data_IF_652955327826
#
_entry.id   IF_652955327826
#
_cell.length_a   1.000
_cell.length_b   1.000
_cell.length_c   1.000
_cell.angle_alpha   90.00
_cell.angle_beta   90.00
_cell.angle_gamma   90.00
#
_symmetry.space_group_name_H-M   'P 1'
#
loop_
_entity.id
_entity.type
_entity.pdbx_description
1 polymer ?
#
# COMPACT_ATOMS: atom_id res chain seq x y z
N UNK A 1 -2.91 18.84 -21.78
CA UNK A 1 -3.52 17.44 -21.56
C UNK A 1 -4.42 16.92 -20.21
N UNK A 2 -4.91 16.12 -20.46
CA UNK A 2 -6.36 16.14 -19.57
C UNK A 2 -6.26 14.57 -19.07
N UNK A 3 -6.59 14.54 -17.56
CA UNK A 3 -6.69 13.11 -16.63
C UNK A 3 -8.01 12.37 -17.58
N UNK A 4 -7.88 11.31 -18.48
CA UNK A 4 -9.15 10.12 -19.06
C UNK A 4 -9.39 9.20 -17.52
N UNK A 5 -10.83 9.13 -17.67
CA UNK A 5 -11.05 8.26 -16.51
C UNK A 5 -12.32 7.57 -17.50
N UNK A 6 -12.30 5.97 -17.86
CA UNK A 6 -13.07 5.33 -18.36
C UNK A 6 -13.13 3.66 -17.77
N UNK A 7 -14.11 3.34 -17.79
CA UNK A 7 -14.06 2.03 -17.92
C UNK A 7 -14.21 1.01 -19.05
N UNK A 8 -13.69 -0.15 -18.29
CA UNK A 8 -13.03 -0.96 -19.72
C UNK A 8 -12.65 -2.34 -18.61
N UNK A 9 -13.52 -3.31 -19.28
CA UNK A 9 -12.80 -5.00 -19.57
C UNK A 9 -11.20 -4.98 -18.63
N UNK A 10 -10.59 -5.61 -17.74
CA UNK A 10 -9.19 -5.74 -17.54
C UNK A 10 -8.76 -7.63 -16.73
N UNK A 11 -8.50 -8.13 -17.50
CA UNK A 11 -8.28 -9.61 -17.57
C UNK A 11 -9.53 -10.39 -16.54
N UNK A 12 -8.95 -11.07 -15.77
CA UNK A 12 -10.09 -11.83 -14.88
C UNK A 12 -10.69 -11.06 -13.80
N UNK A 13 -10.28 -9.90 -13.65
CA UNK A 13 -10.73 -8.65 -12.62
C UNK A 13 -12.33 -8.20 -12.91
N UNK A 14 -12.79 -8.43 -14.57
CA UNK A 14 -13.89 -7.71 -14.54
C UNK A 14 -13.76 -6.55 -15.07
N UNK A 15 -14.88 -5.59 -14.96
CA UNK A 15 -14.63 -4.11 -14.94
C UNK A 15 -13.75 -3.36 -14.18
N UNK A 16 -13.04 -2.49 -14.51
CA UNK A 16 -12.37 -1.94 -13.69
C UNK A 16 -12.49 -0.17 -14.51
N UNK A 17 -11.99 0.80 -13.21
CA UNK A 17 -12.15 2.18 -14.18
C UNK A 17 -10.40 2.34 -14.12
N UNK A 18 -10.34 2.98 -15.37
CA UNK A 18 -9.11 3.09 -15.65
C UNK A 18 -8.90 4.95 -14.93
N UNK A 19 -7.70 5.29 -14.87
CA UNK A 19 -7.44 6.76 -14.76
C UNK A 19 -5.88 7.26 -15.25
N UNK A 20 -6.16 7.72 -16.33
CA UNK A 20 -4.41 7.79 -17.66
C UNK A 20 -4.90 9.43 -17.87
N UNK A 21 -3.02 9.41 -18.02
CA UNK A 21 -3.11 10.26 -18.43
C UNK A 21 -1.56 10.28 -19.79
N UNK A 22 -0.97 11.19 -20.31
CA UNK A 22 -0.21 10.95 -21.50
C UNK A 22 1.28 10.29 -20.99
N UNK A 23 1.42 9.91 -19.95
CA UNK A 23 2.90 8.86 -19.50
C UNK A 23 2.58 7.88 -18.66
N UNK A 24 1.28 7.85 -17.80
CA UNK A 24 0.74 6.75 -16.82
C UNK A 24 -0.48 6.15 -17.28
N UNK A 25 -0.59 4.89 -16.80
CA UNK A 25 -2.46 4.57 -16.44
C UNK A 25 -2.20 3.48 -15.16
N UNK A 26 -3.43 3.67 -14.19
CA UNK A 26 -3.66 2.93 -13.29
C UNK A 26 -5.53 2.26 -13.64
N UNK A 27 -5.72 1.51 -13.07
CA UNK A 27 -6.70 1.05 -13.02
C UNK A 27 -7.28 0.14 -11.72
N UNK A 28 -8.42 0.52 -11.09
CA UNK A 28 -9.13 0.06 -10.26
C UNK A 28 -9.97 -0.49 -9.99
N UNK A 29 -10.70 -1.78 -9.63
CA UNK A 29 -11.55 -2.44 -9.23
C UNK A 29 -12.67 -2.15 -8.81
N UNK A 30 -13.84 -2.74 -9.40
CA UNK A 30 -15.11 -2.16 -8.97
C UNK A 30 -16.37 -2.94 -8.80
N UNK A 31 -16.43 -3.83 -9.29
CA UNK A 31 -16.99 -5.35 -9.13
C UNK A 31 -16.55 -6.41 -8.21
N UNK A 32 -15.60 -5.74 -7.18
CA UNK A 32 -15.06 -5.86 -5.86
C UNK A 32 -14.29 -5.39 -5.69
N UNK A 33 -13.73 -5.17 -4.02
CA UNK A 33 -12.83 -4.48 -4.03
C UNK A 33 -12.87 -2.72 -2.44
N UNK A 34 -12.49 -1.81 -3.36
CA UNK A 34 -11.77 -1.60 -4.40
C UNK A 34 -9.88 -1.77 -3.96
N UNK A 35 -9.53 -2.42 -5.58
CA UNK A 35 -7.72 -2.69 -5.58
C UNK A 35 -7.68 -1.63 -6.74
N UNK A 36 -6.57 -1.18 -6.83
CA UNK A 36 -5.38 -0.53 -7.05
C UNK A 36 -4.55 -1.67 -7.90
N UNK A 37 -5.21 -2.35 -9.05
CA UNK A 37 -4.65 -3.75 -9.48
C UNK A 37 -3.40 -3.49 -11.19
N UNK A 38 -3.46 -2.18 -11.36
CA UNK A 38 -2.71 -1.61 -12.40
C UNK A 38 -2.26 -0.33 -11.92
N UNK A 39 -0.85 -0.16 -12.02
CA UNK A 39 -0.20 1.23 -12.60
C UNK A 39 1.34 0.97 -13.24
N UNK A 40 1.33 1.59 -14.36
CA UNK A 40 2.36 1.61 -14.95
C UNK A 40 2.58 2.99 -15.87
N UNK A 41 3.93 3.31 -15.92
CA UNK A 41 3.91 4.06 -17.04
C UNK A 41 3.85 3.43 -18.53
N UNK A 42 3.47 4.50 -19.23
CA UNK A 42 3.33 3.89 -20.59
C UNK A 42 4.19 2.98 -21.39
N UNK A 43 4.26 1.84 -22.04
CA UNK A 43 4.86 1.07 -22.50
C UNK A 43 5.90 0.67 -21.73
N UNK A 44 5.48 0.49 -20.26
CA UNK A 44 6.33 -0.40 -19.22
C UNK A 44 5.10 -1.53 -18.31
N UNK A 45 5.67 -2.13 -18.30
CA UNK A 45 4.68 -3.80 -17.21
C UNK A 45 4.32 -3.05 -16.45
N UNK A 46 3.13 -3.76 -15.47
CA UNK A 46 2.42 -2.98 -14.36
C UNK A 46 3.46 -3.48 -12.81
N UNK A 47 3.55 -2.44 -12.04
CA UNK A 47 4.49 -2.30 -10.80
C UNK A 47 3.50 -3.11 -9.28
N UNK A 48 2.11 -3.19 -10.04
CA UNK A 48 1.12 -4.09 -9.09
C UNK A 48 1.12 -5.74 -9.03
N UNK A 49 1.00 -6.07 -7.98
CA UNK A 49 0.85 -7.25 -8.18
C UNK A 49 -0.31 -7.69 -8.52
N UNK A 50 -1.21 -8.46 -9.57
CA UNK A 50 -2.11 -9.29 -9.61
C UNK A 50 -2.10 -10.86 -9.98
N UNK A 51 -2.65 -11.28 -8.61
CA UNK A 51 -3.43 -12.85 -8.43
C UNK A 51 -4.39 -12.75 -8.93
N UNK A 52 -4.47 -13.28 -10.07
CA UNK A 52 -5.93 -13.52 -10.65
C UNK A 52 -6.29 -14.83 -10.29
N UNK A 53 -5.53 -15.66 -9.36
CA UNK A 53 -5.73 -16.69 -8.79
C UNK A 53 -6.22 -16.83 -7.97
N UNK A 54 -6.41 -15.91 -7.10
CA UNK A 54 -6.81 -15.51 -5.45
C UNK A 54 -5.69 -16.53 -5.10
N UNK A 55 -4.74 -16.66 -4.82
CA UNK A 55 -3.70 -17.67 -4.41
C UNK A 55 -3.67 -17.69 -3.05
N UNK A 56 -4.23 -16.87 -1.98
CA UNK A 56 -4.58 -16.98 -1.16
C UNK A 56 -6.24 -16.64 -0.29
N UNK A 57 -6.33 -17.52 0.37
CA UNK A 57 -7.70 -17.34 0.65
C UNK A 57 -7.87 -17.42 2.14
N UNK A 58 -9.13 -16.87 2.93
CA UNK A 58 -9.16 -16.89 4.69
C UNK A 58 -10.44 -17.33 4.26
N UNK A 59 -10.99 -18.47 5.02
CA UNK A 59 -12.21 -18.40 5.25
C UNK A 59 -12.62 -17.46 6.55
N UNK A 60 -13.54 -16.74 6.22
CA UNK A 60 -13.79 -15.99 7.72
C UNK A 60 -15.44 -16.26 8.16
N UNK A 61 -15.42 -16.92 9.13
CA UNK A 61 -16.56 -17.73 9.41
C UNK A 61 -17.83 -16.44 9.77
N UNK A 62 -18.86 -16.83 8.80
CA UNK A 62 -20.26 -16.12 9.02
C UNK A 62 -19.99 -14.94 8.12
N UNK A 63 -18.77 -14.56 7.00
CA UNK A 63 -18.68 -13.73 6.59
C UNK A 63 -17.73 -14.11 5.10
N UNK A 64 -17.61 -15.46 5.13
CA UNK A 64 -17.55 -15.74 3.44
C UNK A 64 -15.89 -15.22 3.12
N UNK A 65 -15.56 -16.23 2.31
CA UNK A 65 -14.16 -15.81 1.85
C UNK A 65 -13.42 -14.58 1.24
N UNK A 66 -12.36 -14.38 2.24
CA UNK A 66 -11.44 -13.08 1.68
C UNK A 66 -10.56 -13.76 0.74
N UNK A 67 -10.14 -13.20 0.12
CA UNK A 67 -8.99 -13.94 -1.32
C UNK A 67 -7.91 -12.85 -1.82
N UNK A 68 -7.05 -12.78 -1.50
CA UNK A 68 -5.98 -12.06 -2.17
C UNK A 68 -5.81 -11.77 -3.55
N UNK A 69 -6.40 -10.60 -4.09
CA UNK A 69 -6.50 -10.60 -5.22
C UNK A 69 -5.65 -9.92 -6.09
N UNK A 70 -4.16 -9.21 -5.49
CA UNK A 70 -2.88 -8.33 -5.37
C UNK A 70 -3.82 -7.04 -4.95
N UNK A 71 -2.79 -5.94 -5.95
CA UNK A 71 -2.97 -4.61 -5.45
C UNK A 71 -2.89 -4.12 -4.45
N UNK A 72 -3.28 -2.63 -4.39
CA UNK A 72 -3.20 -1.55 -3.35
C UNK A 72 -4.89 -1.97 -2.79
N UNK A 73 -5.06 -2.38 -1.22
CA UNK A 73 -6.20 -2.07 -0.48
C UNK A 73 -5.80 -1.62 0.53
N UNK A 74 -7.25 -1.37 1.43
CA UNK A 74 -7.13 -0.74 2.53
C UNK A 74 -8.21 -1.73 3.19
N UNK A 75 -6.99 -1.44 4.45
CA UNK A 75 -7.63 -2.77 5.36
C UNK A 75 -7.72 -2.34 7.33
N UNK A 76 -8.50 -2.70 7.67
CA UNK A 76 -8.21 -1.92 9.74
C UNK A 76 -7.64 -2.95 10.19
N UNK A 77 -6.27 -2.12 10.93
CA UNK A 77 -5.29 -2.76 12.09
C UNK A 77 -6.13 -2.66 13.28
N UNK A 78 -5.34 -3.89 14.21
CA UNK A 78 -4.64 -4.68 14.10
C UNK A 78 -5.54 -5.55 13.29
N UNK A 79 -4.19 -6.88 12.68
CA UNK A 79 -4.73 -7.64 11.90
C UNK A 79 -5.22 -8.93 12.67
N UNK A 80 -6.51 -8.95 12.63
CA UNK A 80 -7.70 -9.62 13.33
C UNK A 80 -8.55 -10.45 12.27
N UNK A 81 -8.80 -11.39 12.53
CA UNK A 81 -10.49 -12.17 12.13
C UNK A 81 -11.18 -11.94 12.90
N UNK A 82 -12.64 -11.43 12.88
CA UNK A 82 -12.86 -11.23 11.00
C UNK A 82 -12.73 -9.72 10.67
N UNK A 83 -12.32 -9.24 10.80
CA UNK A 83 -12.55 -7.50 11.07
C UNK A 83 -11.53 -7.31 9.66
N UNK A 84 -10.22 -7.21 9.87
CA UNK A 84 -8.67 -7.37 8.68
C UNK A 84 -9.49 -8.31 7.48
N UNK A 85 -10.07 -9.27 7.67
CA UNK A 85 -9.74 -10.42 6.76
C UNK A 85 -11.80 -9.89 6.03
N UNK A 86 -12.21 -9.34 6.28
CA UNK A 86 -13.84 -8.83 5.87
C UNK A 86 -13.69 -8.95 4.31
N UNK A 87 -14.21 -9.80 3.74
CA UNK A 87 -14.18 -10.12 2.47
C UNK A 87 -14.89 -8.87 1.87
N UNK A 88 -13.50 -8.82 0.68
CA UNK A 88 -13.55 -6.98 -0.17
C UNK A 88 -14.39 -7.79 -1.69
N UNK A 89 -15.76 -9.00 -1.65
CA UNK A 89 -16.13 -9.21 -2.73
C UNK A 89 -17.52 -8.47 -3.61
N UNK A 90 -18.05 -7.58 -2.34
CA UNK A 90 -18.69 -6.59 -3.02
C UNK A 90 -18.60 -5.52 -3.49
N UNK A 91 -19.42 -5.23 -5.16
CA UNK A 91 -19.49 -3.99 -5.46
C UNK A 91 -19.16 -2.79 -5.44
N UNK A 92 -18.27 -2.13 -6.04
CA UNK A 92 -17.99 -1.01 -5.43
C UNK A 92 -18.37 0.76 -5.88
N UNK A 93 -19.18 1.45 -5.51
CA UNK A 93 -19.24 2.54 -5.54
C UNK A 93 -18.37 3.97 -5.69
N UNK A 94 -18.42 4.32 -7.01
CA UNK A 94 -17.05 5.17 -7.39
C UNK A 94 -17.93 6.54 -8.04
N UNK A 95 -17.61 7.69 -7.90
CA UNK A 95 -17.94 9.27 -8.17
C UNK A 95 -16.73 9.89 -8.75
N UNK A 96 -16.66 9.67 -10.43
CA UNK A 96 -15.79 11.20 -10.43
C UNK A 96 -15.73 12.51 -10.50
N UNK A 97 -15.28 13.30 -9.83
CA UNK A 97 -15.07 14.88 -10.53
C UNK A 97 -13.64 15.40 -10.79
N UNK A 98 -14.34 15.98 -11.70
CA UNK A 98 -12.72 16.09 -12.75
C UNK A 98 -11.53 14.97 -12.77
N UNK A 99 -10.51 15.51 -12.25
CA UNK A 99 -9.32 14.29 -12.17
C UNK A 99 -9.39 13.36 -11.09
N UNK A 100 -10.51 13.59 -10.27
CA UNK A 100 -10.28 12.68 -8.91
C UNK A 100 -11.52 11.53 -8.92
N UNK A 101 -11.28 10.62 -8.36
CA UNK A 101 -12.37 9.53 -8.28
C UNK A 101 -12.63 8.88 -6.65
N UNK A 102 -13.11 9.10 -6.20
CA UNK A 102 -13.86 8.55 -5.04
C UNK A 102 -14.67 7.01 -5.09
N UNK A 103 -14.01 6.32 -4.50
CA UNK A 103 -14.31 4.26 -3.76
C UNK A 103 -14.88 4.68 -2.86
N UNK A 104 -15.70 3.79 -3.25
CA UNK A 104 -16.79 3.53 -1.74
C UNK A 104 -17.34 2.46 -1.28
N UNK A 105 -17.05 1.54 -0.84
CA UNK A 105 -17.03 0.32 -0.88
C UNK A 105 -17.98 0.26 0.23
N UNK A 106 -19.28 -1.05 0.52
CA UNK A 106 -20.11 -1.08 1.10
C UNK A 106 -19.36 -1.24 2.44
N UNK A 107 -20.67 -0.70 3.55
CA UNK A 107 -20.24 -0.53 4.77
C UNK A 107 -19.87 -1.93 5.52
N UNK A 108 -18.75 -1.71 6.49
CA UNK A 108 -17.87 -3.24 6.91
C UNK A 108 -19.66 -3.70 7.75
N UNK A 109 -19.02 -4.94 8.25
CA UNK A 109 -20.38 -5.45 9.31
C UNK A 109 -19.66 -5.34 10.73
N UNK A 110 -18.43 -4.16 10.96
CA UNK A 110 -18.23 -3.97 12.14
C UNK A 110 -17.79 -2.39 12.23
N UNK A 111 -18.82 -1.78 11.56
CA UNK A 111 -19.69 -0.01 11.90
C UNK A 111 -18.55 0.63 11.28
N UNK A 112 -17.51 0.32 10.18
CA UNK A 112 -16.62 1.38 9.89
C UNK A 112 -16.88 1.29 8.40
N UNK A 113 -17.07 2.56 7.83
CA UNK A 113 -16.93 3.26 6.05
C UNK A 113 -15.65 3.07 5.72
N UNK A 114 -14.71 2.63 4.59
CA UNK A 114 -14.09 2.66 4.03
C UNK A 114 -14.05 3.52 2.96
N UNK A 115 -13.37 4.33 2.26
CA UNK A 115 -13.36 5.40 1.31
C UNK A 115 -11.76 5.46 0.67
N UNK A 116 -11.38 5.29 -0.26
CA UNK A 116 -10.18 5.33 -1.18
C UNK A 116 -10.78 6.36 -2.32
N UNK A 117 -9.84 7.67 -2.06
CA UNK A 117 -9.52 8.78 -3.51
C UNK A 117 -8.24 9.47 -4.24
N UNK A 118 -8.51 9.28 -5.08
CA UNK A 118 -7.61 8.69 -5.94
C UNK A 118 -7.65 9.87 -7.13
N UNK A 119 -6.57 10.91 -7.07
CA UNK A 119 -6.54 11.60 -8.25
C UNK A 119 -4.88 11.62 -9.02
N UNK A 120 -4.97 11.66 -10.20
CA UNK A 120 -3.79 11.63 -11.23
C UNK A 120 -3.44 12.93 -11.71
N UNK A 121 -2.00 13.37 -11.57
CA UNK A 121 -1.54 14.42 -12.26
C UNK A 121 -1.73 14.52 -13.61
N UNK A 122 -2.15 15.49 -13.70
CA UNK A 122 -2.68 15.68 -15.35
C UNK A 122 -1.76 15.90 -16.81
N UNK A 123 -0.28 15.86 -15.80
CA UNK A 123 0.98 15.48 -17.26
C UNK A 123 2.21 14.69 -16.49
N UNK A 124 1.78 14.30 -15.36
CA UNK A 124 3.00 13.48 -14.61
C UNK A 124 2.74 11.96 -14.31
N UNK A 125 3.38 11.04 -14.14
CA UNK A 125 3.08 9.67 -13.54
C UNK A 125 3.27 9.42 -12.44
N UNK A 126 2.61 10.64 -11.47
CA UNK A 126 2.17 10.85 -10.17
C UNK A 126 0.87 10.76 -9.54
N UNK A 127 0.53 9.74 -8.76
CA UNK A 127 -0.65 9.80 -8.33
C UNK A 127 -1.08 10.23 -6.64
N UNK A 128 -2.17 11.05 -6.26
CA UNK A 128 -2.26 11.40 -5.39
C UNK A 128 -3.46 9.99 -4.82
N UNK A 129 -3.62 9.24 -3.51
CA UNK A 129 -4.37 8.55 -2.98
C UNK A 129 -4.42 8.81 -1.76
N UNK A 130 -5.91 8.97 -1.00
CA UNK A 130 -6.50 9.69 0.22
C UNK A 130 -6.84 8.04 0.43
N UNK A 131 -6.65 7.01 1.58
CA UNK A 131 -7.27 6.36 2.41
C UNK A 131 -8.34 6.96 3.55
N UNK A 132 -9.56 6.56 3.98
CA UNK A 132 -9.93 6.95 4.99
C UNK A 132 -10.76 5.88 5.70
N UNK A 133 -10.58 5.44 6.84
CA UNK A 133 -11.67 4.59 7.58
C UNK A 133 -12.39 5.29 8.69
N UNK A 134 -14.23 5.96 8.35
CA UNK A 134 -14.89 6.30 9.55
C UNK A 134 -15.39 5.56 10.03
N UNK A 135 -15.45 5.80 11.61
CA UNK A 135 -15.99 5.31 12.84
C UNK A 135 -17.80 5.56 12.32
N UNK A 136 -19.15 4.32 12.17
CA UNK A 136 -19.83 5.04 11.56
C UNK A 136 -20.82 4.19 12.74
N UNK A 137 -20.12 2.89 13.44
CA UNK A 137 -21.25 2.96 14.85
C UNK A 137 -21.91 3.74 15.84
N UNK A 138 -22.18 2.85 16.93
CA UNK A 138 -22.77 4.02 17.96
C UNK A 138 -22.09 4.01 19.09
N UNK A 139 -20.59 3.48 19.11
CA UNK A 139 -19.39 3.12 20.02
C UNK A 139 -18.16 4.05 19.29
N UNK A 140 -17.34 4.25 20.30
CA UNK A 140 -15.83 4.21 20.22
C UNK A 140 -15.49 2.97 19.53
N UNK A 141 -14.54 3.03 19.01
CA UNK A 141 -13.76 1.95 18.29
C UNK A 141 -12.34 2.22 18.00
N UNK A 142 -11.00 1.05 18.59
CA UNK A 142 -10.00 1.00 19.02
C UNK A 142 -9.40 0.70 17.53
N UNK A 143 -8.41 1.28 16.71
CA UNK A 143 -8.44 1.18 15.62
C UNK A 143 -7.00 1.50 14.43
N UNK A 144 -6.48 1.46 13.38
CA UNK A 144 -5.62 2.12 12.78
C UNK A 144 -5.94 1.77 11.60
N UNK A 145 -5.36 2.82 10.64
CA UNK A 145 -5.35 2.24 8.98
C UNK A 145 -4.48 1.29 8.35
N UNK A 146 -4.71 0.84 7.73
CA UNK A 146 -3.98 -0.24 7.39
C UNK A 146 -3.78 -0.07 5.62
N UNK A 147 -2.50 0.65 5.18
CA UNK A 147 -2.58 0.89 3.74
C UNK A 147 -1.78 -0.23 2.98
N UNK A 148 -1.88 -1.15 2.22
CA UNK A 148 -1.36 -2.39 1.39
C UNK A 148 -1.30 -2.10 0.33
N UNK A 149 -0.21 -1.92 -0.23
CA UNK A 149 0.62 -1.81 -1.67
C UNK A 149 1.14 -3.20 -2.08
N UNK A 150 0.25 -4.52 -2.34
CA UNK A 150 0.89 -5.51 -3.08
C UNK A 150 2.00 -4.78 -4.74
N UNK A 151 2.93 -5.41 -4.57
CA UNK A 151 3.61 -5.47 -5.42
C UNK A 151 4.26 -6.72 -6.70
N UNK A 152 4.39 -6.27 -7.52
CA UNK A 152 4.66 -7.36 -9.06
C UNK A 152 5.93 -7.85 -8.34
N UNK A 153 6.39 -9.81 -9.02
CA UNK A 153 7.78 -9.97 -8.23
C UNK A 153 8.59 -9.52 -8.75
N UNK A 154 9.77 -9.88 -8.23
CA UNK A 154 11.54 -9.87 -9.35
C UNK A 154 11.98 -8.33 -8.62
N UNK A 155 11.57 -7.60 -7.83
CA UNK A 155 12.08 -6.37 -7.43
C UNK A 155 12.84 -6.21 -6.24
N UNK A 156 13.08 -5.04 -6.16
CA UNK A 156 13.76 -4.61 -4.79
C UNK A 156 13.38 -3.02 -4.38
N UNK A 157 12.85 -3.63 -3.14
CA UNK A 157 12.31 -2.09 -1.82
C UNK A 157 13.45 -2.20 -1.05
N UNK A 158 13.39 -0.63 -1.25
CA UNK A 158 14.52 0.24 -0.05
C UNK A 158 14.05 1.18 0.58
N UNK A 159 14.05 1.40 1.85
CA UNK A 159 13.39 2.56 3.06
C UNK A 159 14.60 3.37 3.30
N UNK A 160 14.64 4.73 3.87
CA UNK A 160 15.82 5.44 4.29
C UNK A 160 15.49 4.73 6.39
N UNK A 161 16.53 4.82 6.57
CA UNK A 161 16.55 4.82 8.14
C UNK A 161 16.67 6.21 8.63
N UNK A 162 15.46 5.83 10.15
CA UNK A 162 15.79 7.44 11.01
C UNK A 162 17.42 7.60 10.91
N UNK A 163 17.30 9.05 11.14
CA UNK A 163 18.81 9.69 11.06
C UNK A 163 18.33 10.81 12.54
N UNK A 164 17.26 11.13 12.90
CA UNK A 164 17.30 11.85 13.79
C UNK A 164 17.97 11.57 15.11
N UNK A 165 18.81 12.60 15.51
CA UNK A 165 19.32 12.58 16.57
C UNK A 165 18.56 12.77 17.94
N UNK A 166 18.46 11.56 19.08
CA UNK A 166 17.72 11.45 20.17
C UNK A 166 18.52 11.20 21.27
N UNK A 167 20.26 11.80 21.04
CA UNK A 167 21.42 11.53 22.62
C UNK A 167 21.05 10.58 22.78
N UNK A 168 20.58 10.06 24.35
CA UNK A 168 20.68 8.52 25.07
C UNK A 168 19.24 7.67 24.81
N UNK A 169 18.41 8.34 24.13
CA UNK A 169 17.09 8.00 23.79
C UNK A 169 17.24 6.81 22.11
N UNK A 170 16.30 5.94 22.22
CA UNK A 170 16.39 5.34 20.61
C UNK A 170 15.64 5.78 19.95
N UNK A 171 15.55 5.95 18.76
CA UNK A 171 15.52 6.88 17.54
C UNK A 171 15.09 5.78 16.61
N UNK A 172 15.45 4.52 16.56
CA UNK A 172 14.68 2.97 15.45
C UNK A 172 14.69 2.11 16.16
N UNK A 173 12.99 1.68 15.23
CA UNK A 173 12.18 0.43 15.29
C UNK A 173 12.04 -0.86 14.43
N UNK A 174 12.76 -1.80 14.87
CA UNK A 174 12.32 -2.78 13.99
C UNK A 174 11.61 -3.83 14.29
N UNK A 175 10.25 -4.07 13.85
CA UNK A 175 9.64 -5.12 14.51
C UNK A 175 9.33 -6.52 13.85
N UNK A 176 9.42 -7.76 14.29
CA UNK A 176 9.83 -8.81 13.63
C UNK A 176 8.53 -9.74 13.72
N UNK A 177 7.85 -10.71 12.74
CA UNK A 177 6.56 -11.66 13.38
C UNK A 177 7.67 -12.72 13.39
N UNK A 178 6.66 -13.66 14.10
CA UNK A 178 7.78 -15.31 14.51
C UNK A 178 8.04 -16.10 13.54
N UNK A 179 7.48 -15.45 12.25
CA UNK A 179 8.19 -16.17 11.17
C UNK A 179 9.45 -15.60 10.35
N UNK A 180 9.74 -14.77 10.75
CA UNK A 180 10.57 -13.32 10.00
C UNK A 180 12.17 -14.03 10.89
N UNK A 181 12.45 -14.86 9.57
CA UNK A 181 14.25 -15.16 9.99
C UNK A 181 14.95 -13.93 9.34
N UNK A 182 15.99 -13.62 10.65
CA UNK A 182 16.36 -12.52 10.63
C UNK A 182 17.93 -12.39 9.91
N UNK A 183 18.24 -13.32 9.43
CA UNK A 183 19.41 -14.38 8.58
C UNK A 183 18.61 -14.04 6.90
N UNK A 184 17.43 -14.17 6.72
CA UNK A 184 16.79 -13.58 5.33
C UNK A 184 17.96 -13.30 4.18
N UNK A 185 18.62 -13.60 3.31
CA UNK A 185 19.12 -13.62 2.16
C UNK A 185 18.72 -11.99 1.32
N UNK A 186 17.49 -11.86 1.60
CA UNK A 186 16.54 -11.01 1.19
C UNK A 186 16.42 -9.83 1.90
N UNK A 187 16.91 -9.59 3.41
CA UNK A 187 16.89 -8.14 3.96
C UNK A 187 18.22 -8.10 4.12
N UNK A 188 18.42 -6.69 4.34
CA UNK A 188 19.59 -6.05 4.29
C UNK A 188 19.52 -4.49 5.29
N UNK A 189 20.15 -4.39 6.37
CA UNK A 189 19.81 -3.35 7.20
C UNK A 189 21.19 -3.04 7.28
N UNK A 190 20.95 -1.55 7.06
CA UNK A 190 22.27 -0.90 7.27
C UNK A 190 22.00 0.59 8.61
N UNK A 191 22.72 1.12 8.58
CA UNK A 191 23.05 2.69 8.95
C UNK A 191 22.16 3.32 8.66
N UNK A 192 21.90 3.50 7.16
CA UNK A 192 21.65 4.86 6.17
C UNK A 192 20.05 3.83 5.99
N UNK A 193 20.05 2.70 5.12
CA UNK A 193 18.54 2.32 4.84
C UNK A 193 18.46 0.58 5.20
N UNK A 194 16.85 0.44 5.08
CA UNK A 194 16.76 -0.71 5.28
C UNK A 194 16.36 -1.36 3.14
N UNK A 195 16.47 -2.90 2.86
CA UNK A 195 16.47 -3.21 1.83
C UNK A 195 15.76 -4.60 1.75
N UNK A 196 14.95 -4.98 1.57
CA UNK A 196 14.50 -6.72 0.80
C UNK A 196 14.70 -6.24 -0.98
N UNK A 197 14.74 -7.76 -1.16
CA UNK A 197 14.89 -7.87 -2.07
C UNK A 197 13.60 -8.99 -2.36
N UNK A 198 12.88 -9.31 -3.71
CA UNK A 198 12.12 -10.22 -3.77
C UNK A 198 12.56 -11.23 -4.38
N UNK A 199 12.22 -12.41 -4.02
CA UNK A 199 13.09 -13.41 -4.80
C UNK A 199 12.47 -14.92 -4.66
N UNK A 200 11.23 -15.08 -5.86
CA UNK A 200 10.56 -16.66 -6.41
C UNK A 200 11.14 -17.75 -5.79
N UNK A 201 12.90 -18.00 -5.31
CA UNK A 201 12.85 -19.36 -5.06
C UNK A 201 13.19 -19.27 -3.35
N UNK A 202 12.76 -18.42 -2.71
CA UNK A 202 12.87 -18.54 -1.22
C UNK A 202 11.07 -18.50 -0.85
N UNK A 203 10.70 -19.59 -0.22
CA UNK A 203 9.46 -19.84 -0.02
C UNK A 203 9.10 -19.06 1.51
N UNK A 204 9.79 -18.79 2.13
CA UNK A 204 9.69 -18.44 3.54
C UNK A 204 9.50 -17.27 3.07
N UNK A 205 7.56 -16.72 3.93
CA UNK A 205 7.54 -15.28 4.59
C UNK A 205 9.00 -14.68 4.94
N UNK A 206 8.71 -13.54 5.08
CA UNK A 206 9.59 -12.47 5.63
C UNK A 206 8.62 -10.95 5.56
N UNK A 207 8.85 -10.90 7.19
CA UNK A 207 7.97 -9.29 7.52
C UNK A 207 8.84 -8.53 8.33
N UNK A 208 9.53 -7.24 8.21
CA UNK A 208 9.62 -6.38 8.94
C UNK A 208 9.25 -4.55 8.76
N UNK A 209 8.09 -4.89 10.51
CA UNK A 209 8.03 -3.32 10.43
C UNK A 209 8.87 -1.76 10.98
N UNK A 210 9.01 -0.92 10.49
CA UNK A 210 9.68 0.32 11.10
C UNK A 210 8.94 1.48 10.86
N UNK A 211 10.06 2.62 12.00
CA UNK A 211 9.38 4.11 11.78
C UNK A 211 10.13 4.83 10.60
N UNK A 212 9.20 5.00 9.79
CA UNK A 212 10.29 5.84 8.52
C UNK A 212 10.01 7.20 8.51
N UNK A 213 11.22 8.00 9.36
CA UNK A 213 10.97 9.39 9.24
C UNK A 213 11.09 10.08 7.94
N UNK A 214 11.57 9.87 7.23
CA UNK A 214 11.44 10.52 5.64
C UNK A 214 10.84 10.29 5.04
N UNK A 215 9.61 9.44 5.23
CA UNK A 215 8.18 9.28 4.65
C UNK A 215 8.18 9.31 3.30
N UNK A 216 9.05 8.36 2.93
CA UNK A 216 9.16 6.97 1.62
C UNK A 216 9.67 5.96 1.78
N UNK A 217 9.34 5.30 0.26
CA UNK A 217 9.65 3.71 0.44
C UNK A 217 9.72 3.48 -1.27
N UNK A 218 10.75 3.03 -1.76
CA UNK A 218 11.00 2.84 -3.79
C UNK A 218 11.00 1.24 -3.32
N UNK A 219 10.36 0.99 -4.45
CA UNK A 219 10.61 -0.59 -4.95
C UNK A 219 10.85 -0.55 -6.82
N UNK A 220 11.79 -0.95 -7.17
CA UNK A 220 12.60 -0.78 -7.97
C UNK A 220 12.23 -2.61 -9.24
N UNK A 221 11.18 -2.11 -9.93
CA UNK A 221 10.66 -3.50 -11.19
C UNK A 221 10.51 -3.25 -12.16
N UNK A 222 10.92 -3.98 -13.11
CA UNK A 222 9.80 -3.89 -14.92
C UNK A 222 10.25 -2.71 -15.11
N UNK A 223 12.15 -2.46 -14.60
CA UNK A 223 12.45 -1.45 -15.30
C UNK A 223 11.80 0.14 -15.09
N UNK A 224 11.07 -0.10 -13.67
CA UNK A 224 10.68 1.36 -13.16
C UNK A 224 10.88 1.32 -11.69
N UNK A 225 10.88 2.24 -11.54
CA UNK A 225 10.85 2.31 -9.42
C UNK A 225 9.44 3.27 -9.22
N UNK A 226 8.49 2.09 -8.45
CA UNK A 226 7.61 3.06 -7.67
C UNK A 226 7.74 3.50 -6.63
N UNK A 227 7.87 4.75 -6.03
CA UNK A 227 8.28 5.72 -5.04
C UNK A 227 6.78 5.75 -4.25
N UNK A 228 6.50 5.64 -3.34
CA UNK A 228 5.49 5.90 -1.82
C UNK A 228 5.50 6.64 -1.46
N UNK A 229 5.56 7.78 -1.20
CA UNK A 229 5.48 8.61 -0.20
C UNK A 229 4.45 9.00 0.25
N UNK A 230 4.57 9.34 1.96
CA UNK A 230 3.80 9.08 2.85
C UNK A 230 4.17 10.37 4.06
N UNK A 231 2.98 10.87 4.70
CA UNK A 231 3.63 12.27 5.54
C UNK A 231 4.33 11.85 6.15
N UNK A 232 4.45 13.44 7.26
CA UNK A 232 5.32 13.44 8.02
C UNK A 232 5.10 12.20 9.41
N UNK A 233 6.12 12.01 9.75
CA UNK A 233 6.34 11.29 10.59
C UNK A 233 5.34 11.64 12.28
N UNK A 234 4.18 11.09 12.72
CA UNK A 234 4.33 11.99 14.00
C UNK A 234 4.54 10.87 14.96
N UNK A 235 4.49 11.34 16.31
CA UNK A 235 4.55 11.15 17.88
C UNK A 235 3.69 10.60 18.18
N UNK A 236 2.56 9.73 17.60
CA UNK A 236 1.83 8.72 17.91
C UNK A 236 1.79 7.17 18.29
N UNK A 237 0.77 6.78 18.71
CA UNK A 237 0.60 5.06 18.95
C UNK A 237 0.81 4.69 17.41
N UNK A 238 1.39 3.45 16.85
CA UNK A 238 1.07 3.08 15.70
C UNK A 238 0.93 1.86 16.09
N UNK A 239 0.07 0.76 15.06
CA UNK A 239 0.30 -0.92 15.51
C UNK A 239 1.74 -1.19 15.34
N UNK A 240 1.45 -2.79 15.90
CA UNK A 240 2.76 -3.46 16.03
C UNK A 240 4.06 -2.94 16.16
N UNK A 241 4.38 -2.73 17.77
CA UNK A 241 5.27 -1.98 17.92
C UNK A 241 5.73 -0.67 17.63
N UNK A 242 4.76 0.16 17.64
CA UNK A 242 4.87 1.69 16.73
C UNK A 242 5.41 1.24 15.25
N UNK A 243 5.72 0.92 14.48
CA UNK A 243 5.74 0.89 12.81
C UNK A 243 4.43 1.69 12.53
N UNK A 244 4.98 2.81 11.24
CA UNK A 244 4.01 3.49 10.64
C UNK A 244 4.55 2.64 9.17
N UNK A 245 5.24 1.94 8.80
CA UNK A 245 5.74 0.89 7.69
C UNK A 245 6.31 -0.37 7.87
N UNK A 246 5.90 -0.76 6.91
CA UNK A 246 6.19 -2.49 7.02
C UNK A 246 6.01 -2.85 5.40
N UNK A 247 7.11 -4.01 5.35
CA UNK A 247 7.69 -4.75 4.23
C UNK A 247 7.42 -6.05 4.57
N UNK A 248 6.52 -6.57 3.37
CA UNK A 248 6.08 -8.20 3.50
C UNK A 248 7.08 -8.65 2.58
N UNK A 249 7.79 -10.08 2.22
CA UNK A 249 7.46 -10.74 0.84
C UNK A 249 7.29 -12.44 1.12
N UNK A 250 7.37 -13.02 0.02
CA UNK A 250 7.63 -14.66 0.20
C UNK A 250 7.95 -14.57 -1.38
N UNK A 251 8.02 -15.60 -2.15
CA UNK A 251 8.21 -16.39 -3.31
C UNK A 251 7.42 -15.43 -4.48
N UNK A 252 6.11 -14.78 -4.09
CA UNK A 252 5.15 -14.64 -4.95
C UNK A 252 5.12 -13.13 -5.40
N UNK A 253 5.67 -12.45 -4.11
CA UNK A 253 5.16 -10.93 -3.82
C UNK A 253 5.91 -10.21 -3.07
N UNK A 254 5.85 -9.05 -3.06
CA UNK A 254 6.35 -7.99 -1.82
C UNK A 254 5.76 -6.94 -1.55
N UNK A 255 5.37 -7.08 -0.42
CA UNK A 255 4.01 -5.27 -0.15
C UNK A 255 5.06 -4.29 0.92
N UNK A 256 4.60 -3.50 0.51
CA UNK A 256 5.00 -1.95 1.15
C UNK A 256 3.93 -1.24 1.77
N UNK A 257 3.97 -1.53 3.17
CA UNK A 257 2.66 -1.22 3.75
C UNK A 257 2.58 0.14 4.82
N UNK A 258 1.36 0.31 4.57
CA UNK A 258 1.48 1.90 5.88
C UNK A 258 0.53 1.83 7.14
N UNK A 259 1.64 2.18 7.98
CA UNK A 259 -0.05 2.44 9.19
C UNK A 259 -0.18 3.94 9.65
N UNK A 260 -1.57 3.83 9.93
CA UNK A 260 -2.30 5.31 10.29
C UNK A 260 -2.09 4.92 11.70
N UNK A 261 -2.21 6.71 12.42
CA UNK A 261 -2.44 6.34 13.98
C UNK A 261 -2.98 5.34 14.40
N UNK A 262 -2.95 5.02 15.44
CA UNK A 262 -4.04 3.65 16.41
C UNK A 262 -4.40 4.26 17.66
N UNK A 263 -5.72 4.68 17.41
CA UNK A 263 -6.32 4.81 18.46
C UNK A 263 -7.80 4.84 18.66
N UNK A 264 -8.55 5.14 19.41
CA UNK A 264 -10.10 5.04 19.75
C UNK A 264 -10.38 6.39 19.23
N UNK A 265 -11.06 5.91 18.08
CA UNK A 265 -11.82 6.83 16.93
C UNK A 265 -13.66 6.69 17.90
N UNK A 266 -13.59 7.64 17.76
CA UNK A 266 -15.36 8.03 18.72
C UNK A 266 -16.52 8.13 16.87
N UNK A 267 -17.58 7.75 17.18
CA UNK A 267 -18.73 7.83 16.24
C UNK A 267 -18.31 9.39 15.27
N UNK A 268 -19.08 8.80 14.45
CA UNK A 268 -18.31 9.94 13.35
C UNK A 268 -16.66 10.36 12.85
N UNK A 269 -15.78 10.32 13.65
CA UNK A 269 -14.46 10.33 13.67
C UNK A 269 -13.90 9.38 12.62
N UNK A 270 -12.62 10.14 11.58
CA UNK A 270 -11.77 9.35 10.62
C UNK A 270 -10.50 8.99 10.70
N UNK A 271 -9.70 7.90 10.20
CA UNK A 271 -8.42 8.04 10.22
C UNK A 271 -8.47 7.76 8.88
N UNK A 272 -7.47 9.07 8.62
CA UNK A 272 -7.06 9.84 6.95
C UNK A 272 -5.99 9.29 7.09
N UNK A 273 -5.41 8.87 5.89
CA UNK A 273 -3.30 8.60 5.34
C UNK A 273 -3.30 9.08 3.92
N UNK A 274 -2.63 10.32 3.57
CA UNK A 274 -2.53 10.41 2.15
C UNK A 274 -0.74 9.93 2.21
N UNK A 275 -1.38 9.78 0.70
CA UNK A 275 0.33 8.55 0.19
C UNK A 275 0.54 9.71 -1.60
N UNK A 276 1.34 9.81 -1.95
CA UNK A 276 1.82 10.52 -3.38
C UNK A 276 2.08 9.12 -3.96
N UNK A 277 2.32 8.62 -5.14
CA UNK A 277 3.12 7.70 -5.33
C UNK A 277 3.42 8.10 -6.59
N UNK A 278 4.85 8.09 -6.98
CA UNK A 278 5.45 8.09 -8.83
C UNK A 278 6.07 6.83 -8.92
N UNK A 279 5.96 7.58 -10.09
CA UNK A 279 6.29 6.23 -11.28
C UNK A 279 7.30 7.03 -11.94
N UNK A 280 9.23 6.41 -11.78
CA UNK A 280 9.86 7.05 -12.25
C UNK A 280 10.88 5.48 -13.77
N UNK A 281 11.53 6.11 -14.40
CA UNK A 281 11.94 5.36 -15.52
C UNK A 281 13.22 4.99 -14.98
N UNK A 282 13.24 3.47 -14.80
CA UNK A 282 14.95 2.77 -14.42
C UNK A 282 15.03 1.60 -15.53
N UNK A 283 15.18 1.82 -16.60
CA UNK A 283 15.84 1.13 -17.64
C UNK A 283 17.06 0.19 -17.44
N UNK A 284 17.43 -0.93 -16.91
CA UNK A 284 18.43 -1.53 -16.24
C UNK A 284 17.93 -1.72 -14.78
N UNK A 285 16.55 -2.08 -14.63
CA UNK A 285 16.89 -2.36 -12.96
C UNK A 285 17.41 -1.89 -12.16
N UNK A 286 18.28 -0.90 -12.02
CA UNK A 286 18.85 -0.50 -10.97
C UNK A 286 18.58 -0.62 -9.37
N UNK A 287 19.08 -1.16 -8.41
CA UNK A 287 18.21 -1.00 -7.51
C UNK A 287 18.04 0.75 -7.09
N UNK A 288 17.21 0.89 -6.23
CA UNK A 288 16.60 2.61 -5.63
C UNK A 288 18.39 3.00 -4.88
N UNK A 289 18.22 4.03 -5.14
CA UNK A 289 19.26 5.15 -4.71
C UNK A 289 18.55 6.31 -3.58
N UNK A 290 18.52 6.38 -2.39
CA UNK A 290 18.32 7.26 -1.24
C UNK A 290 18.27 8.60 -1.72
N UNK A 291 19.22 9.00 -2.54
CA UNK A 291 19.51 10.57 -2.91
C UNK A 291 18.90 11.05 -3.53
N UNK A 292 18.80 9.91 -5.17
CA UNK A 292 18.19 10.21 -6.06
C UNK A 292 16.49 10.16 -6.19
N UNK A 293 15.98 9.55 -5.34
CA UNK A 293 14.72 8.93 -4.62
C UNK A 293 14.49 10.40 -4.41
N UNK A 294 15.32 11.08 -3.11
CA UNK A 294 14.45 12.52 -2.36
C UNK A 294 14.89 13.27 -3.30
N UNK A 295 15.67 13.45 -4.09
CA UNK A 295 15.89 14.71 -5.45
C UNK A 295 14.54 14.44 -6.31
N UNK A 296 14.17 13.51 -6.87
CA UNK A 296 12.87 13.13 -7.51
C UNK A 296 11.63 13.20 -6.89
N UNK A 297 11.33 12.85 -5.71
CA UNK A 297 10.25 13.49 -5.16
C UNK A 297 10.19 14.82 -3.92
N UNK A 298 11.30 15.46 -4.21
CA UNK A 298 11.32 16.48 -3.23
C UNK A 298 11.50 16.78 -1.95
N UNK A 299 12.14 15.56 -1.53
CA UNK A 299 12.30 15.42 -0.17
C UNK A 299 14.04 15.73 -0.20
#
# INVERSE_FOLDING_TARGET
MSVKISEKEYKSYGKCVFIENDSCALAVTVEFGPRVIYFALNDRENVMLEDEEGSFTVDVEGYGTWRNRGGHRLWVAPELIPETYNPDNDPVAYKADGDTVTFTPPATPFGKQLETVITLDASKPIVTVTQRIKNIGDKEADFALWSITGLTAGGTAVIPMCTRKSGYLPNRVMSLWDYSDINDPRFKLTNEYVRIRQDKFIQGAFKAGFNVEDGFAAYAVNEQIFVKCFGEYQFVEYPDYSCNFEMYTNSKFLECEILGEKRKYQPGETAEVTETWHLLDNKGDTEPQLDKIRTAVGK
#
